data_IF_572212731638
#
_entry.id   IF_572212731638
#
_cell.length_a   1.000
_cell.length_b   1.000
_cell.length_c   1.000
_cell.angle_alpha   90.00
_cell.angle_beta   90.00
_cell.angle_gamma   90.00
#
_symmetry.space_group_name_H-M   'P 1'
#
loop_
_entity.id
_entity.type
_entity.pdbx_description
1 polymer ?
#
# COMPACT_ATOMS: atom_id res chain seq x y z
N UNK A 1 5.63 -4.65 76.95
CA UNK A 1 4.86 -3.75 76.35
C UNK A 1 4.63 -3.89 74.87
N UNK A 2 3.06 -5.07 74.91
CA UNK A 2 3.09 -5.32 73.66
C UNK A 2 1.88 -4.63 73.23
N UNK A 3 1.78 -3.45 72.00
CA UNK A 3 1.03 -2.91 71.39
C UNK A 3 0.62 -3.68 70.11
N UNK A 4 -0.44 -4.48 69.59
CA UNK A 4 -2.10 -3.69 69.71
C UNK A 4 -1.36 -3.35 68.01
N UNK A 5 -2.00 -4.85 66.85
CA UNK A 5 -3.01 -4.71 65.53
C UNK A 5 -4.28 -3.73 65.84
N UNK A 6 -4.97 -2.99 64.89
CA UNK A 6 -5.75 -3.38 64.51
C UNK A 6 -6.35 -3.51 63.03
N UNK A 7 -6.60 -4.40 62.62
CA UNK A 7 -7.86 -3.95 61.52
C UNK A 7 -7.86 -3.44 60.16
N UNK A 8 -7.77 -4.80 59.14
CA UNK A 8 -8.69 -4.29 57.32
C UNK A 8 -8.64 -3.88 56.77
N UNK A 9 -8.07 -3.81 56.19
CA UNK A 9 -8.15 -4.03 54.24
C UNK A 9 -8.75 -5.10 53.95
N UNK A 10 -9.59 -5.77 54.15
CA UNK A 10 -10.68 -6.42 53.41
C UNK A 10 -11.43 -5.28 52.66
N UNK A 11 -10.78 -4.66 51.42
CA UNK A 11 -11.59 -4.19 49.90
C UNK A 11 -11.08 -4.26 49.17
N UNK A 12 -10.61 -6.24 48.46
CA UNK A 12 -10.40 -6.38 47.49
C UNK A 12 -11.70 -6.43 46.56
N UNK A 13 -12.21 -5.26 45.99
CA UNK A 13 -13.32 -5.26 45.09
C UNK A 13 -13.21 -5.61 43.70
N UNK A 14 -12.75 -6.77 43.63
CA UNK A 14 -12.47 -7.77 42.39
C UNK A 14 -14.24 -6.90 41.34
N UNK A 15 -14.37 -6.42 40.95
CA UNK A 15 -14.57 -5.76 39.75
C UNK A 15 -14.35 -6.38 38.90
N UNK A 16 -15.57 -7.51 38.71
CA UNK A 16 -15.19 -8.36 36.99
C UNK A 16 -15.79 -7.23 36.39
N UNK A 17 -14.85 -7.09 35.29
CA UNK A 17 -15.85 -6.30 34.03
C UNK A 17 -16.48 -7.27 33.57
N UNK A 18 -17.72 -6.87 33.24
CA UNK A 18 -19.25 -7.55 33.08
C UNK A 18 -18.26 -7.44 31.55
N UNK A 19 -18.26 -9.04 30.70
CA UNK A 19 -18.39 -9.49 29.42
C UNK A 19 -19.23 -8.61 28.56
N UNK A 20 -19.16 -7.57 28.16
CA UNK A 20 -20.03 -6.51 27.66
C UNK A 20 -19.88 -7.48 26.12
N UNK A 21 -20.73 -8.53 25.98
CA UNK A 21 -21.03 -9.34 24.64
C UNK A 21 -21.64 -8.13 23.64
N UNK A 22 -20.79 -6.93 23.09
CA UNK A 22 -21.53 -6.25 21.60
C UNK A 22 -20.77 -7.15 20.83
N UNK A 23 -21.41 -7.95 20.08
CA UNK A 23 -21.47 -8.05 18.74
C UNK A 23 -20.55 -6.94 18.19
N UNK A 24 -19.45 -7.60 18.11
CA UNK A 24 -18.12 -7.12 16.95
C UNK A 24 -18.68 -6.81 15.39
N UNK A 25 -19.39 -5.52 15.57
CA UNK A 25 -19.12 -4.93 13.82
C UNK A 25 -17.70 -5.00 13.85
N UNK A 26 -17.25 -5.55 13.19
CA UNK A 26 -15.83 -5.38 12.61
C UNK A 26 -15.94 -3.99 11.99
N UNK A 27 -14.74 -3.30 12.59
CA UNK A 27 -14.61 -1.83 11.93
C UNK A 27 -14.08 -2.14 10.66
N UNK A 28 -14.57 -1.45 9.85
CA UNK A 28 -14.50 -1.36 8.65
C UNK A 28 -12.80 -1.15 8.41
N UNK A 29 -12.14 -1.94 7.52
CA UNK A 29 -10.93 -1.91 7.30
C UNK A 29 -10.50 -0.19 7.09
N UNK A 30 -9.30 0.50 7.39
CA UNK A 30 -8.98 1.71 7.58
C UNK A 30 -8.26 1.72 5.68
N UNK A 31 -8.29 2.81 4.93
CA UNK A 31 -8.17 2.42 3.35
C UNK A 31 -6.82 3.59 3.36
N UNK A 32 -6.12 3.18 2.75
CA UNK A 32 -4.80 3.86 2.59
C UNK A 32 -4.69 4.62 0.91
N UNK A 33 -3.84 5.26 0.90
CA UNK A 33 -3.44 6.30 1.81
C UNK A 33 -4.61 7.16 2.17
N UNK A 34 -4.25 7.77 3.27
CA UNK A 34 -5.70 8.56 4.23
C UNK A 34 -5.36 10.38 3.40
N UNK A 35 -4.17 10.72 3.13
CA UNK A 35 -4.17 12.20 2.72
C UNK A 35 -3.41 12.29 1.57
N UNK A 36 -4.12 12.88 0.51
CA UNK A 36 -3.65 13.67 -0.81
C UNK A 36 -3.36 14.98 -0.61
N UNK A 37 -1.65 15.05 -1.04
CA UNK A 37 -1.08 16.59 -0.87
C UNK A 37 -1.65 17.11 -1.52
N UNK A 38 -1.55 18.86 -0.99
CA UNK A 38 -2.11 19.78 -1.54
C UNK A 38 -2.02 20.03 -3.37
N UNK A 39 -0.18 19.52 -3.42
CA UNK A 39 0.69 20.48 -4.56
C UNK A 39 -0.53 19.78 -6.14
N UNK A 40 -1.99 19.53 -5.98
CA UNK A 40 -2.67 18.71 -7.14
C UNK A 40 -3.67 19.79 -7.55
N UNK A 41 -3.41 21.39 -7.50
CA UNK A 41 -4.85 22.08 -8.02
C UNK A 41 -4.05 21.67 -9.85
N UNK A 42 -5.02 20.90 -10.68
CA UNK A 42 -4.68 20.54 -12.19
C UNK A 42 -4.21 19.58 -12.51
N UNK A 43 -3.39 18.39 -11.43
CA UNK A 43 -2.54 17.69 -11.68
C UNK A 43 -2.99 16.24 -11.12
N UNK A 44 -2.87 15.10 -11.77
CA UNK A 44 -3.48 13.92 -11.15
C UNK A 44 -2.23 13.13 -10.37
N UNK A 45 -2.33 12.86 -9.24
CA UNK A 45 -1.24 12.30 -8.55
C UNK A 45 -1.41 10.58 -8.37
N UNK A 46 -0.01 10.11 -8.57
CA UNK A 46 -0.35 8.69 -8.74
C UNK A 46 -0.10 8.04 -6.96
N UNK A 47 -0.53 7.56 -6.10
CA UNK A 47 -0.44 6.74 -5.18
C UNK A 47 0.68 5.11 -4.84
N UNK A 48 1.88 4.72 -5.24
CA UNK A 48 2.49 3.66 -5.59
C UNK A 48 4.07 3.48 -5.19
N UNK A 49 4.38 2.02 -5.64
CA UNK A 49 5.89 2.38 -5.81
C UNK A 49 6.65 2.40 -6.84
N UNK A 50 7.77 3.00 -6.65
CA UNK A 50 8.90 3.58 -8.13
C UNK A 50 9.74 2.06 -7.70
N UNK A 51 9.16 0.79 -9.77
CA UNK A 51 9.37 -0.36 -9.08
C UNK A 51 10.16 -0.56 -10.91
N UNK A 52 11.10 -0.44 -10.88
CA UNK A 52 11.11 -1.35 -12.80
C UNK A 52 10.25 -2.32 -13.40
N UNK A 53 10.21 -1.85 -14.36
CA UNK A 53 8.97 -2.61 -15.15
C UNK A 53 9.72 -3.94 -15.46
N UNK A 54 10.77 -3.99 -15.47
CA UNK A 54 11.56 -5.41 -15.70
C UNK A 54 11.82 -6.42 -14.33
N UNK A 55 11.19 -5.75 -12.73
CA UNK A 55 10.95 -6.43 -11.81
C UNK A 55 9.65 -6.89 -11.90
N UNK A 56 8.60 -6.54 -12.54
CA UNK A 56 7.51 -6.94 -12.80
C UNK A 56 7.28 -8.32 -13.67
N UNK A 57 8.06 -8.04 -15.08
CA UNK A 57 8.53 -9.01 -15.43
C UNK A 57 8.98 -10.41 -15.12
N UNK A 58 10.37 -10.29 -14.03
CA UNK A 58 10.66 -11.27 -13.42
C UNK A 58 10.05 -11.60 -12.25
N UNK A 59 9.04 -11.20 -12.02
CA UNK A 59 8.09 -11.46 -10.85
C UNK A 59 6.71 -12.33 -11.78
N UNK A 60 6.48 -12.11 -12.81
CA UNK A 60 5.63 -12.98 -13.40
C UNK A 60 6.27 -13.94 -14.04
N UNK A 61 7.65 -14.50 -14.45
CA UNK A 61 8.27 -15.60 -14.83
C UNK A 61 8.24 -16.31 -13.80
N UNK A 62 8.88 -15.91 -12.81
CA UNK A 62 8.77 -16.78 -11.33
C UNK A 62 7.59 -17.53 -10.62
N UNK A 63 6.01 -16.47 -11.42
CA UNK A 63 5.13 -17.13 -11.09
C UNK A 63 4.10 -17.97 -11.71
N UNK A 64 4.90 -18.01 -13.36
CA UNK A 64 3.92 -18.43 -14.31
C UNK A 64 4.34 -19.94 -14.81
N UNK A 65 3.60 -20.91 -15.17
CA UNK A 65 4.09 -22.06 -15.41
C UNK A 65 4.68 -21.74 -16.86
N UNK A 66 5.88 -22.61 -17.36
CA UNK A 66 6.68 -22.60 -18.45
C UNK A 66 6.12 -23.08 -19.36
N UNK A 67 5.82 -22.20 -20.65
CA UNK A 67 5.20 -22.49 -21.84
C UNK A 67 6.69 -23.11 -22.98
N UNK A 68 6.14 -23.60 -24.05
CA UNK A 68 7.38 -23.45 -25.28
C UNK A 68 7.70 -22.35 -25.84
N UNK A 69 6.99 -21.85 -26.16
CA UNK A 69 7.37 -20.62 -26.80
C UNK A 69 7.67 -19.05 -25.86
N UNK A 70 7.51 -19.48 -24.56
CA UNK A 70 8.10 -18.45 -23.67
C UNK A 70 6.68 -17.35 -23.30
N UNK A 71 6.86 -16.30 -22.59
CA UNK A 71 6.37 -15.32 -22.91
C UNK A 71 6.48 -14.13 -23.22
N UNK A 72 6.53 -13.14 -24.04
CA UNK A 72 6.68 -12.08 -24.47
C UNK A 72 6.61 -10.54 -23.18
N UNK A 73 7.38 -9.47 -23.67
CA UNK A 73 6.90 -8.63 -22.96
C UNK A 73 6.10 -8.24 -22.08
N UNK A 74 5.38 -8.05 -23.27
CA UNK A 74 3.82 -7.31 -22.65
C UNK A 74 2.96 -8.21 -21.97
N UNK A 75 2.91 -9.95 -22.57
CA UNK A 75 2.07 -10.97 -21.52
C UNK A 75 2.71 -10.42 -20.45
N UNK A 76 4.08 -10.93 -19.81
CA UNK A 76 4.29 -10.64 -18.55
C UNK A 76 4.18 -9.88 -17.82
N UNK A 77 4.54 -8.82 -18.37
CA UNK A 77 3.77 -7.25 -18.15
C UNK A 77 2.39 -7.65 -16.88
N UNK A 78 1.06 -7.96 -18.11
CA UNK A 78 0.07 -8.26 -17.92
C UNK A 78 -0.63 -9.18 -16.72
N UNK A 79 0.08 -10.04 -16.76
CA UNK A 79 0.42 -11.05 -16.39
C UNK A 79 0.69 -10.75 -14.83
N UNK A 80 1.81 -10.29 -14.65
CA UNK A 80 2.40 -9.66 -13.23
C UNK A 80 1.87 -8.64 -12.82
N UNK A 81 0.85 -7.76 -13.40
CA UNK A 81 -0.20 -7.32 -12.75
C UNK A 81 -1.26 -7.66 -12.25
N UNK A 82 -1.74 -8.95 -13.33
CA UNK A 82 -3.00 -9.83 -12.85
C UNK A 82 -2.63 -10.50 -11.45
N UNK A 83 -1.39 -11.43 -11.29
CA UNK A 83 -0.90 -11.75 -10.27
C UNK A 83 -0.92 -11.14 -9.18
N UNK A 84 -0.33 -9.80 -9.20
CA UNK A 84 0.15 -8.74 -8.38
C UNK A 84 -1.48 -8.84 -7.47
N UNK A 85 -2.42 -8.46 -8.95
CA UNK A 85 -3.89 -7.95 -7.81
C UNK A 85 -4.49 -8.99 -7.21
N UNK A 86 -4.12 -9.94 -7.74
CA UNK A 86 -4.89 -11.68 -7.21
C UNK A 86 -4.41 -11.63 -5.46
N UNK A 87 -2.93 -11.77 -5.41
CA UNK A 87 -2.19 -11.85 -4.19
C UNK A 87 -2.41 -10.73 -3.11
N UNK A 88 -2.75 -9.50 -3.56
CA UNK A 88 -2.58 -8.39 -2.06
C UNK A 88 -4.34 -7.98 -2.55
N UNK A 89 -5.04 -8.52 -3.32
CA UNK A 89 -6.51 -7.49 -3.52
C UNK A 89 -6.51 -6.67 -4.05
N UNK A 90 -5.44 -5.74 -4.56
CA UNK A 90 -5.91 -4.15 -5.04
C UNK A 90 -5.86 -4.10 -6.41
N UNK A 91 -7.42 -4.06 -6.74
CA UNK A 91 -7.73 -3.88 -8.02
C UNK A 91 -7.35 -2.88 -8.78
N UNK A 92 -7.63 -1.89 -8.20
CA UNK A 92 -7.08 -0.72 -9.02
C UNK A 92 -5.62 -0.69 -9.61
N UNK A 93 -4.54 -1.82 -9.38
CA UNK A 93 -3.07 -1.75 -9.27
C UNK A 93 -2.75 -1.82 -10.87
N UNK A 94 -2.14 -0.78 -11.23
CA UNK A 94 -1.36 -0.99 -12.39
C UNK A 94 0.01 -0.36 -12.92
N UNK A 95 0.44 0.22 -13.84
CA UNK A 95 1.65 0.64 -14.35
C UNK A 95 1.03 2.28 -14.83
N UNK A 96 1.81 2.95 -14.26
CA UNK A 96 1.86 4.38 -14.89
C UNK A 96 3.44 5.31 -14.69
N UNK A 97 3.57 6.03 -15.34
CA UNK A 97 4.95 7.14 -15.38
C UNK A 97 4.48 8.10 -14.67
N UNK A 98 5.20 8.93 -14.04
CA UNK A 98 5.61 10.09 -13.47
C UNK A 98 6.84 10.84 -13.41
N UNK A 99 6.93 12.10 -14.00
CA UNK A 99 7.59 13.26 -13.73
C UNK A 99 8.75 13.19 -12.53
N UNK A 100 8.23 12.81 -11.43
CA UNK A 100 8.78 13.50 -9.81
C UNK A 100 7.89 13.12 -9.32
N UNK A 101 8.60 12.82 -7.85
CA UNK A 101 8.01 12.34 -6.64
C UNK A 101 6.95 13.81 -6.25
N UNK A 102 6.20 13.66 -5.87
CA UNK A 102 4.76 14.88 -5.17
C UNK A 102 5.49 15.23 -3.89
N UNK A 103 5.77 14.09 -2.82
CA UNK A 103 6.37 14.22 -1.40
C UNK A 103 7.37 15.05 -1.38
N UNK A 104 8.12 15.79 -0.40
CA UNK A 104 9.22 16.75 -0.25
C UNK A 104 10.86 15.58 -0.21
N UNK A 105 10.71 15.29 -1.49
CA UNK A 105 12.33 15.28 -1.75
C UNK A 105 13.35 13.95 -1.45
N UNK A 106 12.63 12.60 -2.05
CA UNK A 106 13.41 11.48 -1.70
C UNK A 106 14.46 11.55 -2.90
N UNK A 107 15.46 11.13 -1.65
CA UNK A 107 17.06 11.02 -2.46
C UNK A 107 16.85 10.70 -3.93
N UNK A 108 17.60 11.55 -4.41
CA UNK A 108 17.16 11.34 -6.09
C UNK A 108 17.74 9.79 -6.69
N UNK A 109 19.02 9.26 -6.22
CA UNK A 109 19.58 8.15 -6.49
C UNK A 109 18.70 6.91 -5.70
N UNK A 110 17.87 6.58 -4.87
CA UNK A 110 16.54 6.16 -4.74
C UNK A 110 15.74 6.15 -5.86
N UNK A 111 15.20 7.03 -7.14
CA UNK A 111 14.12 6.96 -7.93
C UNK A 111 15.03 6.20 -9.03
N UNK A 112 14.85 5.22 -9.85
CA UNK A 112 14.53 4.27 -10.74
C UNK A 112 14.06 4.95 -12.41
N UNK A 113 14.37 5.44 -12.97
CA UNK A 113 14.18 5.95 -14.37
C UNK A 113 14.18 4.95 -15.46
N UNK A 114 13.06 4.93 -16.10
CA UNK A 114 13.06 3.96 -17.49
C UNK A 114 12.66 5.22 -18.77
N UNK A 115 13.25 5.38 -19.44
CA UNK A 115 12.57 5.77 -21.20
C UNK A 115 11.98 7.48 -20.56
N UNK A 116 12.77 8.12 -19.93
CA UNK A 116 13.09 9.75 -19.57
C UNK A 116 11.96 9.74 -18.04
N UNK A 117 10.89 8.71 -18.38
CA UNK A 117 10.04 8.98 -17.05
C UNK A 117 9.96 7.48 -15.71
N UNK A 118 9.79 8.11 -14.92
CA UNK A 118 9.31 7.11 -13.44
C UNK A 118 8.44 5.92 -13.42
N UNK A 119 8.75 4.92 -13.43
CA UNK A 119 7.65 3.75 -13.61
C UNK A 119 6.62 3.54 -12.54
N UNK A 120 6.31 3.63 -12.27
CA UNK A 120 5.10 3.59 -11.09
C UNK A 120 3.99 2.32 -10.87
N UNK A 121 4.18 1.23 -10.24
CA UNK A 121 2.99 1.18 -9.35
C UNK A 121 2.46 1.13 -8.68
N UNK A 122 1.26 2.16 -9.65
CA UNK A 122 -0.07 2.01 -9.18
C UNK A 122 -0.77 1.63 -8.31
N UNK A 123 -1.10 2.07 -7.15
CA UNK A 123 -2.17 1.71 -6.23
C UNK A 123 -3.68 1.89 -6.46
N UNK A 124 -3.54 3.57 -6.32
CA UNK A 124 -4.47 4.44 -6.41
C UNK A 124 -4.00 5.91 -7.04
N UNK A 125 -4.88 6.92 -7.43
CA UNK A 125 -4.81 7.89 -8.03
C UNK A 125 -5.34 9.00 -6.48
N UNK A 126 -4.84 10.49 -7.07
CA UNK A 126 -5.89 11.58 -6.14
C UNK A 126 -7.30 11.05 -6.29
N UNK A 127 -7.88 10.62 -7.64
CA UNK A 127 -9.03 10.86 -7.91
C UNK A 127 -9.98 9.87 -7.42
N UNK A 128 -9.14 8.74 -6.83
CA UNK A 128 -10.31 7.01 -7.36
C UNK A 128 -10.46 7.20 -5.64
N UNK A 129 -11.09 7.72 -4.60
CA UNK A 129 -11.36 7.60 -3.19
C UNK A 129 -12.05 6.23 -2.86
N UNK A 130 -12.77 5.97 -3.51
CA UNK A 130 -13.68 4.94 -3.36
C UNK A 130 -13.00 3.53 -3.44
N UNK A 131 -12.14 4.09 -4.33
CA UNK A 131 -11.19 2.39 -4.51
C UNK A 131 -10.24 2.02 -3.82
N UNK A 132 -9.39 2.95 -3.31
CA UNK A 132 -8.30 2.97 -2.33
C UNK A 132 -8.00 1.70 -1.98
N UNK A 133 -7.08 0.85 -1.81
CA UNK A 133 -7.19 -0.37 -0.78
C UNK A 133 -6.99 -0.32 0.53
N UNK A 134 -7.22 -1.27 1.24
CA UNK A 134 -7.17 -1.38 2.69
C UNK A 134 -5.43 -1.33 2.89
N UNK A 135 -5.13 -0.99 4.49
CA UNK A 135 -3.58 -0.86 4.87
C UNK A 135 -3.39 -2.31 4.85
N UNK A 136 -3.88 -3.16 5.21
CA UNK A 136 -3.50 -4.82 4.87
C UNK A 136 -2.89 -4.91 3.46
N UNK A 137 -4.12 -4.75 2.82
CA UNK A 137 -3.65 -5.26 1.03
C UNK A 137 -1.91 -4.27 0.52
N UNK A 138 -2.05 -2.90 1.21
CA UNK A 138 -1.15 -2.29 0.92
C UNK A 138 0.58 -3.07 1.85
N UNK A 139 0.62 -3.59 3.22
CA UNK A 139 1.08 -3.94 3.72
C UNK A 139 1.57 -5.55 2.70
N UNK A 140 0.34 -5.87 2.50
CA UNK A 140 1.03 -7.06 1.74
C UNK A 140 1.60 -7.17 0.34
N UNK A 141 1.44 -5.84 -0.42
CA UNK A 141 2.25 -5.81 -1.55
C UNK A 141 3.66 -5.20 -1.30
N UNK A 142 3.86 -4.90 -0.11
CA UNK A 142 4.93 -3.96 0.56
C UNK A 142 5.92 -5.68 0.90
N UNK A 143 5.05 -6.50 1.03
CA UNK A 143 5.92 -7.98 1.83
C UNK A 143 6.25 -8.17 0.63
N UNK A 144 5.73 -7.95 -0.32
CA UNK A 144 5.88 -9.03 -1.96
C UNK A 144 7.12 -8.47 -2.89
N UNK A 145 7.48 -6.85 -2.35
CA UNK A 145 8.68 -6.09 -2.90
C UNK A 145 9.61 -6.25 -1.73
N UNK A 146 9.75 -7.11 -0.99
CA UNK A 146 10.75 -6.92 0.01
C UNK A 146 11.05 -5.80 0.96
N UNK A 147 10.14 -5.16 1.10
CA UNK A 147 9.98 -3.94 1.74
C UNK A 147 10.95 -2.59 1.01
N UNK A 148 11.40 -2.64 -0.39
CA UNK A 148 12.00 -2.20 -1.20
C UNK A 148 12.16 -0.61 -0.98
N UNK A 149 10.68 -0.22 -0.68
CA UNK A 149 10.47 1.06 -0.93
C UNK A 149 9.49 1.08 -0.13
N UNK A 150 8.80 2.26 0.51
CA UNK A 150 7.90 2.81 1.03
C UNK A 150 6.70 3.77 -0.05
N UNK A 151 5.35 3.12 -0.30
CA UNK A 151 4.86 3.58 -0.70
C UNK A 151 4.74 4.94 -1.11
N UNK A 152 4.63 5.99 -1.83
CA UNK A 152 4.56 7.49 -1.81
C UNK A 152 3.84 7.73 -3.05
N UNK A 153 2.76 9.45 -2.97
CA UNK A 153 2.60 9.91 -4.05
C UNK A 153 3.43 10.74 -5.00
N UNK A 154 3.14 10.50 -6.72
CA UNK A 154 3.84 10.74 -7.63
C UNK A 154 3.30 11.51 -8.66
N UNK A 155 3.87 12.25 -8.71
CA UNK A 155 2.74 13.54 -9.98
C UNK A 155 3.18 12.71 -11.49
N UNK A 156 1.42 12.40 -11.58
CA UNK A 156 1.48 12.33 -13.39
C UNK A 156 2.47 12.53 -14.34
N UNK A 157 2.36 12.30 -15.87
CA UNK A 157 3.28 13.24 -16.91
C UNK A 157 1.92 13.86 -17.50
N UNK A 158 0.90 12.94 -17.18
CA UNK A 158 -0.28 13.22 -18.08
C UNK A 158 -1.08 14.95 -16.70
N UNK A 159 -0.99 15.72 -17.79
CA UNK A 159 -2.04 16.70 -17.14
C UNK A 159 -3.08 16.21 -17.96
N UNK A 160 -4.07 16.67 -17.42
CA UNK A 160 -5.53 16.62 -18.04
C UNK A 160 -6.47 18.02 -18.08
N UNK A 161 -5.85 18.73 -19.20
CA UNK A 161 -6.58 20.28 -19.60
C UNK A 161 -8.22 19.81 -19.54
N UNK A 162 -9.05 20.46 -18.32
CA UNK A 162 -10.56 20.25 -18.83
C UNK A 162 -11.07 21.78 -18.48
#
# INVERSE_FOLDING_TARGET
MTGALPESLAQLNLTIPVESNVAGAKAKPRRCPTYVPPAARHRTLFFGYNVPIRWVWAYARQNLKPRPQGYNEIELLLYGIDILKRETGIMTLHIDEARKPTDTQPPAHLIHWENEAIPILTICSSEDFKYRPTREQVDKLSGILDNLQTPRWWTSIRTYEY
#
